data_IF_648294118029
#
_entry.id   IF_648294118029
#
_cell.length_a   1.000
_cell.length_b   1.000
_cell.length_c   1.000
_cell.angle_alpha   90.00
_cell.angle_beta   90.00
_cell.angle_gamma   90.00
#
_symmetry.space_group_name_H-M   'P 1'
#
loop_
_entity.id
_entity.type
_entity.pdbx_description
1 polymer ?
#
# COMPACT_ATOMS: atom_id res chain seq x y z
N UNK A 1 1.01 11.77 -19.83
CA UNK A 1 1.71 12.80 -21.14
C UNK A 1 1.71 14.31 -20.63
N UNK A 2 0.55 15.01 -20.61
CA UNK A 2 0.41 16.66 -20.46
C UNK A 2 1.02 17.22 -19.10
N UNK A 3 1.36 16.75 -18.27
CA UNK A 3 2.07 17.07 -17.10
C UNK A 3 3.32 16.95 -17.32
N UNK A 4 4.05 15.92 -17.85
CA UNK A 4 5.28 15.71 -18.62
C UNK A 4 5.95 16.87 -19.87
N UNK A 5 4.49 17.11 -20.53
CA UNK A 5 5.05 18.37 -21.76
C UNK A 5 5.15 19.83 -21.30
N UNK A 6 3.91 20.08 -19.67
CA UNK A 6 4.48 20.90 -19.46
C UNK A 6 5.76 21.73 -18.31
N UNK A 7 6.37 20.31 -17.49
CA UNK A 7 6.92 20.19 -17.23
C UNK A 7 8.38 20.67 -18.36
N UNK A 8 8.40 19.93 -19.38
CA UNK A 8 9.55 20.03 -20.68
C UNK A 8 9.98 21.45 -21.20
N UNK A 9 8.34 22.27 -21.39
CA UNK A 9 8.48 23.56 -21.73
C UNK A 9 8.94 24.22 -20.64
N UNK A 10 8.47 24.19 -18.99
CA UNK A 10 9.34 24.97 -18.19
C UNK A 10 10.75 24.66 -18.34
N UNK A 11 11.21 23.18 -18.59
CA UNK A 11 12.77 23.19 -18.41
C UNK A 11 13.26 23.65 -19.64
N UNK A 12 13.17 23.74 -20.53
CA UNK A 12 13.42 24.58 -22.57
C UNK A 12 12.88 25.22 -22.47
N UNK A 13 12.88 26.67 -21.90
CA UNK A 13 11.89 27.72 -22.66
C UNK A 13 11.91 27.82 -24.03
N UNK A 14 13.26 27.84 -24.57
CA UNK A 14 13.56 28.03 -26.12
C UNK A 14 13.02 27.32 -26.98
N UNK A 15 12.49 26.07 -26.75
CA UNK A 15 12.08 25.33 -27.66
C UNK A 15 10.22 25.31 -27.28
N UNK A 16 9.42 25.76 -28.60
CA UNK A 16 8.32 25.89 -28.85
C UNK A 16 7.33 24.93 -29.38
N UNK A 17 7.20 23.45 -28.37
CA UNK A 17 7.02 22.39 -28.58
C UNK A 17 5.36 22.09 -28.66
N UNK A 18 4.56 21.83 -29.47
CA UNK A 18 2.94 21.51 -29.32
C UNK A 18 3.09 20.21 -28.83
N UNK A 19 1.90 20.16 -28.03
CA UNK A 19 1.51 19.10 -26.93
C UNK A 19 1.41 18.04 -27.92
N UNK A 20 1.13 17.83 -29.51
CA UNK A 20 0.44 16.67 -30.19
C UNK A 20 2.35 16.34 -30.84
N UNK A 21 2.73 17.12 -31.05
CA UNK A 21 4.32 16.87 -31.46
C UNK A 21 4.85 16.36 -30.20
N UNK A 22 4.82 17.05 -29.07
CA UNK A 22 5.56 15.98 -28.10
C UNK A 22 4.86 14.61 -27.72
N UNK A 23 3.58 14.63 -28.03
CA UNK A 23 3.35 13.06 -27.95
C UNK A 23 3.73 11.92 -29.00
N UNK A 24 3.56 12.62 -30.02
CA UNK A 24 4.19 11.59 -31.23
C UNK A 24 5.65 11.86 -31.07
N UNK A 25 6.91 12.63 -30.43
CA UNK A 25 7.65 11.82 -30.52
C UNK A 25 8.03 11.20 -28.98
N UNK A 26 7.49 10.36 -28.31
CA UNK A 26 7.35 10.11 -27.18
C UNK A 26 8.55 8.67 -27.27
N UNK A 27 9.14 8.38 -26.68
CA UNK A 27 9.91 7.25 -26.89
C UNK A 27 9.29 6.41 -26.59
N UNK A 28 9.48 4.96 -26.98
CA UNK A 28 8.81 4.16 -26.71
C UNK A 28 8.96 3.22 -24.95
N UNK A 29 9.74 3.73 -24.57
CA UNK A 29 10.67 3.26 -23.01
C UNK A 29 9.42 4.19 -22.20
N UNK A 30 9.04 5.39 -22.51
CA UNK A 30 7.98 6.12 -21.88
C UNK A 30 6.96 5.92 -21.75
N UNK A 31 7.16 4.96 -20.35
CA UNK A 31 5.51 4.28 -20.20
C UNK A 31 4.76 5.28 -19.40
N UNK A 32 3.04 4.68 -19.01
CA UNK A 32 2.22 5.36 -17.70
C UNK A 32 2.89 5.21 -16.38
N UNK A 33 2.74 6.06 -15.15
CA UNK A 33 3.35 5.52 -14.39
C UNK A 33 2.47 5.10 -13.52
N UNK A 34 2.47 3.81 -13.09
CA UNK A 34 1.94 2.89 -12.14
C UNK A 34 1.61 3.32 -10.73
N UNK A 35 0.53 2.42 -9.65
CA UNK A 35 0.83 3.00 -8.41
C UNK A 35 2.19 2.78 -7.92
N UNK A 36 3.32 1.82 -8.14
CA UNK A 36 4.28 1.88 -7.63
C UNK A 36 5.10 2.85 -8.39
N UNK A 37 5.35 3.44 -9.29
CA UNK A 37 6.13 5.05 -9.62
C UNK A 37 5.59 5.92 -9.21
N UNK A 38 5.00 5.93 -7.76
CA UNK A 38 4.70 7.50 -7.00
C UNK A 38 5.88 7.44 -6.10
N UNK A 39 6.10 8.61 -6.14
CA UNK A 39 7.36 8.99 -5.22
C UNK A 39 7.09 9.20 -3.61
N UNK A 40 6.22 8.75 -3.05
CA UNK A 40 5.50 8.14 -1.35
C UNK A 40 5.51 7.49 -1.27
N UNK A 41 6.11 7.74 -0.11
CA UNK A 41 6.29 6.44 0.68
C UNK A 41 4.98 6.03 1.80
N UNK A 42 3.80 5.62 1.79
CA UNK A 42 2.97 4.85 2.25
C UNK A 42 2.93 3.93 2.91
N UNK A 43 4.32 3.53 3.42
CA UNK A 43 5.07 2.15 3.65
C UNK A 43 4.71 1.82 5.57
N UNK A 44 4.07 1.14 5.86
CA UNK A 44 3.93 0.38 7.03
C UNK A 44 5.42 1.13 8.26
N UNK A 45 6.31 0.82 7.62
CA UNK A 45 7.61 1.08 8.40
C UNK A 45 7.71 2.85 8.80
N UNK A 46 7.68 3.41 7.43
CA UNK A 46 7.27 5.17 7.94
C UNK A 46 6.46 5.42 8.40
N UNK A 47 4.77 4.95 8.71
CA UNK A 47 4.03 5.21 9.10
C UNK A 47 4.14 4.78 10.67
N UNK A 48 4.77 3.97 10.87
CA UNK A 48 4.79 3.13 12.74
C UNK A 48 5.99 3.77 13.09
N UNK A 49 6.90 4.53 12.24
CA UNK A 49 7.72 5.70 12.90
C UNK A 49 7.22 6.77 12.85
N UNK A 50 6.46 7.34 12.71
CA UNK A 50 5.27 8.80 12.73
C UNK A 50 4.56 8.42 13.73
N UNK A 51 3.73 7.42 14.40
CA UNK A 51 3.66 7.28 15.47
C UNK A 51 4.10 6.97 16.87
N UNK A 52 4.90 6.36 16.46
CA UNK A 52 6.77 6.55 17.92
C UNK A 52 7.11 8.17 17.89
N UNK A 53 7.28 8.77 16.94
CA UNK A 53 8.45 10.46 17.10
C UNK A 53 6.42 10.81 17.61
N UNK A 54 5.07 10.86 17.28
CA UNK A 54 4.13 11.31 17.96
C UNK A 54 3.76 10.93 19.64
N UNK A 55 4.32 9.31 19.69
CA UNK A 55 3.92 9.35 21.17
C UNK A 55 5.77 10.08 21.84
N UNK A 56 6.58 9.65 21.20
CA UNK A 56 7.77 9.97 22.04
C UNK A 56 7.57 11.77 22.22
N UNK A 57 6.89 12.78 21.25
CA UNK A 57 7.08 14.03 21.59
C UNK A 57 6.25 14.36 22.30
N UNK A 58 5.01 13.59 22.55
CA UNK A 58 4.18 13.75 23.67
C UNK A 58 4.28 13.38 25.04
N UNK A 59 5.31 12.24 25.39
CA UNK A 59 6.17 11.86 26.58
C UNK A 59 7.50 12.97 26.74
N UNK A 60 7.51 14.27 25.57
CA UNK A 60 8.85 14.99 25.69
C UNK A 60 10.00 15.03 25.80
N UNK A 61 9.95 13.67 25.09
CA UNK A 61 11.44 12.89 25.02
C UNK A 61 12.32 13.26 23.85
N UNK A 62 11.35 14.27 22.95
CA UNK A 62 11.95 14.38 21.41
C UNK A 62 11.58 15.99 21.37
N UNK A 63 11.89 16.76 20.40
CA UNK A 63 11.70 18.21 20.19
C UNK A 63 10.86 18.55 19.27
N UNK A 64 10.56 17.54 17.85
CA UNK A 64 9.57 17.37 17.32
C UNK A 64 9.54 16.10 16.39
N UNK A 65 8.32 16.11 15.74
CA UNK A 65 7.41 15.21 14.88
C UNK A 65 8.20 15.28 13.68
N UNK A 66 8.50 15.81 13.00
CA UNK A 66 8.71 15.90 11.73
C UNK A 66 10.16 15.05 11.51
N UNK A 67 10.24 14.48 10.17
CA UNK A 67 10.60 13.19 9.57
C UNK A 67 11.65 13.92 9.44
N UNK A 68 11.86 15.31 8.27
CA UNK A 68 13.03 16.24 7.84
C UNK A 68 14.06 16.86 9.10
N UNK A 69 13.69 17.18 10.18
CA UNK A 69 14.35 18.07 11.51
C UNK A 69 14.85 16.77 12.03
N UNK A 70 14.43 15.30 12.25
CA UNK A 70 14.39 13.84 12.61
C UNK A 70 16.01 13.50 12.08
N UNK A 71 15.93 13.41 10.43
CA UNK A 71 16.54 12.90 9.97
C UNK A 71 17.78 13.79 9.72
N UNK A 72 18.00 15.23 9.70
CA UNK A 72 18.95 16.22 9.96
C UNK A 72 19.39 16.08 11.35
N UNK A 73 18.98 15.73 12.27
CA UNK A 73 19.67 16.14 13.44
C UNK A 73 20.67 14.65 13.77
N UNK A 74 20.40 13.83 12.76
CA UNK A 74 21.75 12.32 12.68
C UNK A 74 22.23 12.07 11.86
N UNK A 75 21.99 12.78 10.72
CA UNK A 75 22.43 12.83 9.57
C UNK A 75 23.53 14.10 8.92
N UNK A 76 24.50 14.65 9.01
CA UNK A 76 25.00 15.52 8.05
C UNK A 76 24.80 15.59 7.08
N UNK A 77 24.18 14.64 5.77
CA UNK A 77 24.10 14.51 4.76
C UNK A 77 23.20 13.35 4.35
N UNK A 78 21.56 13.44 4.02
CA UNK A 78 20.63 13.05 3.45
C UNK A 78 20.80 12.26 2.39
N UNK A 79 21.72 12.66 1.47
CA UNK A 79 21.73 12.50 0.14
C UNK A 79 23.04 11.21 0.44
N UNK A 80 23.78 11.45 1.36
CA UNK A 80 24.62 10.41 0.97
C UNK A 80 24.61 8.98 1.50
N UNK A 81 24.29 8.02 1.16
CA UNK A 81 24.10 6.32 1.59
C UNK A 81 24.93 6.49 2.96
N UNK A 82 26.32 6.44 3.01
CA UNK A 82 27.04 6.15 4.24
C UNK A 82 26.63 6.93 5.30
N UNK A 83 25.81 8.09 5.03
CA UNK A 83 25.71 8.99 6.55
C UNK A 83 24.25 8.38 6.36
N UNK A 84 23.76 8.15 5.97
CA UNK A 84 22.19 7.64 6.22
C UNK A 84 21.80 6.29 7.28
N UNK A 85 23.24 5.85 6.54
CA UNK A 85 23.62 4.45 7.23
C UNK A 85 24.62 4.66 8.37
N UNK A 86 24.79 5.43 8.74
CA UNK A 86 25.81 5.62 10.12
C UNK A 86 27.47 5.20 10.10
N UNK A 87 27.23 4.93 8.96
CA UNK A 87 29.19 4.58 8.50
C UNK A 87 29.90 5.81 8.23
N UNK A 88 29.15 7.20 7.93
CA UNK A 88 30.19 7.95 7.45
C UNK A 88 31.00 8.61 8.33
N UNK A 89 32.16 9.38 8.40
CA UNK A 89 32.94 9.45 9.37
C UNK A 89 32.64 10.56 10.40
N UNK A 90 32.09 11.54 10.08
CA UNK A 90 31.34 12.75 10.93
C UNK A 90 29.90 12.11 11.99
N UNK A 91 29.36 11.45 11.35
CA UNK A 91 27.72 10.74 12.44
C UNK A 91 27.74 9.63 12.46
N UNK A 92 29.14 9.26 12.45
CA UNK A 92 29.15 7.66 12.46
C UNK A 92 29.23 7.53 14.47
N UNK A 93 28.27 6.99 15.19
CA UNK A 93 27.63 6.94 16.33
C UNK A 93 26.80 7.70 17.07
N UNK A 94 26.28 8.58 16.28
CA UNK A 94 25.51 9.59 16.72
C UNK A 94 24.31 9.33 17.11
N UNK A 95 23.70 9.17 18.45
CA UNK A 95 22.33 9.00 19.03
C UNK A 95 21.66 10.02 18.86
N UNK A 96 20.46 9.57 19.49
CA UNK A 96 19.46 11.00 19.16
C UNK A 96 19.19 11.46 20.90
N UNK A 97 19.59 12.59 21.09
CA UNK A 97 19.31 13.32 22.17
C UNK A 97 18.02 13.34 22.96
N UNK A 98 18.01 12.22 23.64
CA UNK A 98 16.91 11.93 24.62
C UNK A 98 16.37 13.42 25.78
N UNK A 99 15.54 14.15 26.01
CA UNK A 99 15.35 15.06 27.06
C UNK A 99 15.38 13.92 28.81
N UNK A 100 16.09 13.70 28.75
CA UNK A 100 16.36 13.34 30.40
C UNK A 100 15.41 13.36 31.68
N UNK A 101 14.15 14.45 31.27
CA UNK A 101 13.66 14.40 32.16
C UNK A 101 12.49 13.72 32.64
N UNK A 102 11.84 12.79 32.11
CA UNK A 102 11.16 11.85 31.92
C UNK A 102 10.81 10.50 32.75
N UNK A 103 10.26 10.78 33.89
CA UNK A 103 10.16 9.35 34.81
C UNK A 103 9.50 8.09 34.29
N UNK A 104 10.19 7.29 33.68
CA UNK A 104 10.68 6.18 33.01
C UNK A 104 9.29 5.13 33.70
N UNK A 105 8.41 4.99 34.61
CA UNK A 105 8.01 4.44 35.29
C UNK A 105 6.46 4.26 34.60
N UNK A 106 6.28 4.87 33.44
CA UNK A 106 4.52 4.92 33.32
C UNK A 106 4.43 3.76 32.25
N UNK A 107 3.62 2.74 32.21
CA UNK A 107 3.53 2.05 30.91
C UNK A 107 2.91 2.72 29.84
N UNK A 108 3.37 2.75 28.80
CA UNK A 108 2.93 3.53 27.86
C UNK A 108 2.62 2.72 26.76
N UNK A 109 1.27 3.38 26.09
CA UNK A 109 0.36 2.64 25.04
C UNK A 109 0.78 3.24 23.18
N UNK A 110 1.57 2.31 22.75
CA UNK A 110 1.92 2.28 21.42
C UNK A 110 0.75 1.79 20.30
N UNK A 111 1.13 2.89 19.80
CA UNK A 111 0.25 2.93 18.61
C UNK A 111 0.87 2.31 17.15
N UNK A 112 0.26 1.17 16.33
CA UNK A 112 1.53 0.95 15.07
C UNK A 112 0.38 -0.03 14.71
N UNK A 113 0.74 0.48 13.04
CA UNK A 113 0.11 -0.89 12.34
C UNK A 113 0.77 -2.33 12.40
N UNK A 114 0.10 -3.07 12.55
CA UNK A 114 0.79 -4.22 12.78
C UNK A 114 0.35 -5.41 11.36
N UNK A 115 0.64 -5.99 11.16
CA UNK A 115 0.14 -7.03 9.67
C UNK A 115 -0.36 -8.63 10.42
N UNK A 116 -1.58 -8.57 10.60
CA UNK A 116 -2.16 -9.96 11.68
C UNK A 116 -2.18 -11.00 10.11
N UNK A 117 -1.83 -12.12 10.09
CA UNK A 117 -2.09 -13.30 9.44
C UNK A 117 -3.21 -14.02 9.73
N UNK A 118 -4.40 -13.45 8.88
CA UNK A 118 -5.70 -13.90 9.22
C UNK A 118 -5.99 -14.97 8.85
N UNK A 119 -6.04 -16.78 9.04
CA UNK A 119 -6.40 -17.37 8.68
C UNK A 119 -7.75 -17.74 8.11
N UNK A 120 -8.07 -17.25 7.14
CA UNK A 120 -9.55 -17.28 6.57
C UNK A 120 -10.18 -18.66 6.15
N UNK A 121 -11.32 -19.57 6.58
CA UNK A 121 -11.57 -20.43 6.05
C UNK A 121 -12.26 -19.76 5.02
N UNK A 122 -12.72 -20.94 4.11
CA UNK A 122 -12.79 -20.40 2.72
C UNK A 122 -14.51 -21.14 2.59
N UNK A 123 -15.10 -20.61 2.57
CA UNK A 123 -16.61 -21.02 2.26
C UNK A 123 -17.06 -20.24 0.98
N UNK A 124 -16.73 -20.79 -0.46
CA UNK A 124 -17.97 -21.02 -1.50
C UNK A 124 -18.22 -19.98 -2.20
N UNK A 125 -18.44 -20.41 -3.57
CA UNK A 125 -19.12 -18.84 -5.38
C UNK A 125 -18.16 -19.02 -5.17
N UNK A 126 -17.47 -18.73 -6.79
CA UNK A 126 -16.74 -18.18 -7.11
C UNK A 126 -17.03 -16.49 -7.44
N UNK A 127 -16.37 -16.00 -6.31
CA UNK A 127 -16.57 -14.54 -6.65
C UNK A 127 -15.24 -14.10 -8.01
N UNK A 128 -16.21 -13.43 -9.12
CA UNK A 128 -15.35 -13.46 -10.34
C UNK A 128 -13.76 -12.26 -9.76
N UNK A 129 -13.01 -12.69 -10.92
CA UNK A 129 -11.35 -12.34 -10.60
C UNK A 129 -11.50 -10.97 -10.85
N UNK A 130 -10.76 -9.91 -9.70
CA UNK A 130 -10.42 -8.37 -9.70
C UNK A 130 -10.73 -7.65 -10.76
N UNK A 131 -10.22 -8.52 -11.81
CA UNK A 131 -10.22 -7.96 -13.08
C UNK A 131 -11.07 -7.39 -14.03
N UNK A 132 -12.63 -8.22 -12.94
CA UNK A 132 -13.95 -7.99 -13.87
C UNK A 132 -14.30 -7.11 -12.97
N UNK A 133 -13.97 -7.23 -11.86
CA UNK A 133 -15.04 -6.16 -10.64
C UNK A 133 -14.30 -4.71 -10.30
N UNK A 134 -15.40 -4.03 -10.78
CA UNK A 134 -14.64 -2.54 -10.85
C UNK A 134 -15.43 -1.73 -9.76
N UNK A 135 -16.28 -2.14 -9.29
CA UNK A 135 -16.51 -1.43 -7.76
C UNK A 135 -17.30 -2.22 -7.10
N UNK A 136 -16.87 -2.90 -5.76
CA UNK A 136 -16.89 -3.00 -4.58
C UNK A 136 -18.15 -2.47 -3.42
N UNK A 137 -19.06 -2.74 -2.92
CA UNK A 137 -19.68 -2.48 -1.64
C UNK A 137 -20.08 -3.57 -0.84
N UNK A 138 -19.66 -3.06 0.25
CA UNK A 138 -20.37 -3.83 1.33
C UNK A 138 -21.73 -3.10 2.49
N UNK A 139 -22.25 -4.87 2.15
CA UNK A 139 -23.65 -4.40 2.54
C UNK A 139 -23.78 -4.32 4.00
N UNK A 140 -24.58 -5.27 4.74
CA UNK A 140 -24.79 -6.30 5.75
C UNK A 140 -23.55 -7.19 6.30
N UNK A 141 -23.47 -7.36 7.28
CA UNK A 141 -21.85 -8.50 7.71
C UNK A 141 -22.21 -10.01 6.80
N UNK A 142 -21.28 -10.00 5.89
CA UNK A 142 -21.56 -11.61 5.00
C UNK A 142 -22.23 -11.08 3.49
N UNK A 143 -22.62 -9.66 3.64
CA UNK A 143 -22.93 -9.63 1.96
C UNK A 143 -22.03 -8.66 1.28
N UNK A 144 -21.43 -8.85 0.30
CA UNK A 144 -20.97 -8.38 -1.36
C UNK A 144 -21.78 -7.46 -1.81
N UNK A 145 -21.95 -6.45 -2.23
CA UNK A 145 -22.15 -6.40 -3.53
C UNK A 145 -20.90 -5.61 -4.46
N UNK A 146 -21.12 -5.93 -5.76
CA UNK A 146 -20.31 -5.96 -6.71
C UNK A 146 -21.03 -5.49 -8.00
N UNK A 147 -20.06 -4.75 -9.22
CA UNK A 147 -20.65 -4.58 -10.40
C UNK A 147 -19.37 -4.49 -11.14
N UNK A 148 -19.48 -5.11 -12.74
CA UNK A 148 -18.48 -5.62 -13.41
C UNK A 148 -18.32 -4.69 -14.48
N UNK A 149 -19.26 -3.94 -14.56
CA UNK A 149 -18.75 -2.21 -14.87
C UNK A 149 -18.80 -0.84 -14.84
N UNK A 150 -17.89 -0.37 -15.07
CA UNK A 150 -16.99 0.70 -14.30
C UNK A 150 -18.36 2.26 -15.02
N UNK A 151 -19.54 2.13 -14.62
CA UNK A 151 -20.62 3.20 -15.02
C UNK A 151 -19.96 4.58 -14.52
N UNK A 152 -19.50 5.18 -15.31
CA UNK A 152 -19.42 7.00 -14.54
C UNK A 152 -20.15 7.64 -13.96
N UNK A 153 -21.63 7.12 -13.72
CA UNK A 153 -22.68 7.65 -13.41
C UNK A 153 -22.66 7.49 -12.21
N UNK A 154 -22.84 8.87 -11.44
CA UNK A 154 -22.58 10.11 -10.34
C UNK A 154 -22.54 9.00 -9.15
N UNK A 155 -21.55 8.84 -8.37
CA UNK A 155 -21.31 7.92 -6.93
C UNK A 155 -21.72 8.93 -6.11
N UNK A 156 -22.92 9.17 -6.31
CA UNK A 156 -23.16 10.01 -4.94
C UNK A 156 -24.80 10.39 -5.03
N UNK A 157 -25.20 9.49 -3.59
CA UNK A 157 -26.72 9.28 -2.91
C UNK A 157 -28.02 8.58 -3.53
N UNK A 158 -27.76 7.66 -4.23
CA UNK A 158 -28.53 6.65 -4.93
C UNK A 158 -27.82 5.56 -5.08
N UNK A 159 -28.18 4.20 -4.92
CA UNK A 159 -27.69 2.67 -4.84
C UNK A 159 -28.04 1.95 -6.47
N UNK A 160 -29.15 2.99 -6.86
CA UNK A 160 -30.51 2.72 -7.80
C UNK A 160 -29.64 3.41 -9.45
N UNK A 161 -28.39 2.69 -10.05
CA UNK A 161 -28.07 2.81 -11.60
C UNK A 161 -28.93 2.06 -12.03
N UNK A 162 -29.98 2.52 -12.79
CA UNK A 162 -30.69 1.32 -14.11
C UNK A 162 -29.59 0.93 -15.37
N UNK A 163 -28.37 0.71 -14.49
CA UNK A 163 -27.18 0.23 -15.51
C UNK A 163 -26.84 -1.15 -14.87
N UNK A 164 -27.31 -1.79 -15.80
CA UNK A 164 -27.26 -3.20 -15.47
C UNK A 164 -26.42 -4.07 -14.79
N UNK A 165 -27.01 -5.20 -13.95
CA UNK A 165 -25.84 -6.21 -13.40
C UNK A 165 -24.99 -5.84 -12.61
N UNK A 166 -25.69 -5.05 -11.45
CA UNK A 166 -25.32 -5.25 -9.84
C UNK A 166 -25.28 -6.70 -9.79
N UNK A 167 -24.63 -7.29 -8.61
CA UNK A 167 -24.41 -8.93 -8.22
C UNK A 167 -24.28 -8.80 -7.19
N UNK A 168 -25.16 -9.63 -6.30
CA UNK A 168 -25.07 -9.82 -5.03
C UNK A 168 -24.33 -11.03 -4.52
N UNK A 169 -23.78 -11.47 -3.96
CA UNK A 169 -23.19 -12.59 -3.14
C UNK A 169 -23.54 -12.69 -1.72
N UNK A 170 -23.59 -13.72 -0.88
CA UNK A 170 -24.27 -14.18 0.37
C UNK A 170 -22.50 -15.40 0.28
N UNK A 171 -22.24 -15.56 1.88
CA UNK A 171 -21.19 -16.78 2.28
C UNK A 171 -21.37 -17.94 2.59
N UNK A 172 -22.84 -18.29 2.98
CA UNK A 172 -23.46 -19.18 4.25
C UNK A 172 -22.90 -20.51 4.18
N UNK A 173 -23.01 -21.55 3.22
CA UNK A 173 -22.98 -22.70 3.41
C UNK A 173 -21.53 -23.11 3.68
N UNK A 174 -20.45 -23.46 2.29
CA UNK A 174 -19.79 -24.57 2.32
C UNK A 174 -18.73 -24.68 2.74
N UNK A 175 -18.55 -25.30 4.17
CA UNK A 175 -16.92 -25.57 4.08
C UNK A 175 -16.42 -27.39 3.94
N UNK A 176 -15.62 -27.67 3.19
CA UNK A 176 -15.41 -29.34 3.29
C UNK A 176 -14.05 -29.17 3.84
N UNK A 177 -13.50 -29.43 4.78
CA UNK A 177 -11.94 -30.12 5.09
C UNK A 177 -11.57 -30.70 3.88
N UNK A 178 -10.29 -30.21 2.72
CA UNK A 178 -9.73 -31.13 1.96
C UNK A 178 -8.25 -32.19 3.22
N UNK A 179 -8.41 -33.22 2.94
CA UNK A 179 -7.02 -33.73 3.87
C UNK A 179 -6.17 -33.27 3.18
N UNK A 180 -4.64 -33.53 3.97
CA UNK A 180 -3.64 -33.22 3.99
C UNK A 180 -2.90 -33.74 2.81
N UNK A 181 -2.15 -32.62 1.85
CA UNK A 181 -1.25 -33.22 0.78
C UNK A 181 -0.23 -34.09 1.05
N UNK A 182 -0.46 -35.68 -0.25
CA UNK A 182 0.44 -36.60 -0.04
C UNK A 182 1.85 -36.15 -0.67
N UNK A 183 3.37 -36.68 0.06
CA UNK A 183 4.30 -36.79 -0.88
C UNK A 183 4.52 -37.49 -1.95
N UNK A 184 4.94 -36.47 -2.62
CA UNK A 184 5.03 -37.51 -4.23
C UNK A 184 6.38 -37.43 -4.12
N UNK A 185 6.92 -36.56 -3.86
CA UNK A 185 8.84 -36.30 -3.61
C UNK A 185 9.54 -35.86 -2.51
N UNK A 186 10.15 -35.91 -1.93
CA UNK A 186 10.65 -35.34 -0.94
C UNK A 186 10.63 -33.60 -0.82
N UNK A 187 10.35 -32.88 -2.16
CA UNK A 187 10.28 -31.43 -2.05
C UNK A 187 8.85 -31.36 -2.99
N UNK A 188 7.74 -32.46 -3.14
CA UNK A 188 6.54 -31.98 -3.59
C UNK A 188 5.67 -33.11 -2.98
N UNK A 189 4.28 -31.60 -2.40
CA UNK A 189 3.33 -32.42 -1.78
C UNK A 189 2.25 -32.66 -2.87
N UNK A 190 1.35 -33.59 -2.94
CA UNK A 190 -0.15 -33.35 -4.22
C UNK A 190 -1.43 -33.52 -3.43
N UNK A 191 -2.51 -32.85 -3.88
CA UNK A 191 -3.61 -33.17 -3.01
C UNK A 191 -4.12 -34.62 -4.33
N UNK A 192 -4.80 -35.40 -4.01
CA UNK A 192 -4.97 -36.63 -4.82
C UNK A 192 -6.18 -36.34 -6.13
N UNK A 193 -6.15 -36.42 -7.05
CA UNK A 193 -6.52 -36.16 -8.15
C UNK A 193 -8.35 -36.69 -7.97
N UNK A 194 -8.80 -37.54 -7.46
CA UNK A 194 -9.78 -37.87 -7.35
C UNK A 194 -10.56 -37.05 -6.29
N UNK A 195 -9.78 -35.99 -5.27
CA UNK A 195 -10.36 -35.02 -5.06
C UNK A 195 -10.70 -34.28 -5.38
N UNK A 196 -9.82 -33.70 -6.35
CA UNK A 196 -10.35 -32.47 -7.35
C UNK A 196 -11.16 -33.05 -8.56
N UNK A 197 -11.15 -33.95 -8.78
CA UNK A 197 -12.81 -34.22 -10.07
C UNK A 197 -14.17 -34.50 -9.01
N UNK A 198 -13.78 -33.99 -7.26
CA UNK A 198 -15.24 -34.20 -6.75
C UNK A 198 -15.67 -32.68 -6.58
N UNK A 199 -14.79 -31.57 -7.03
CA UNK A 199 -15.55 -30.26 -6.80
C UNK A 199 -16.47 -29.94 -7.97
#
# INVERSE_FOLDING_TARGET
>A
MRNLHRKFLTEHPNYNLSYSLFCRMRPFWVVNPTLADRQTCLCKVHENLSFLAEKLHTLKLIRSVDMEDLTTSISCNPNSKDCMYNEGPHCKGQEFAIAAEVNLQANVELTQWSTETVIREKKNKDVPSTMRIHQVVTGAPGEILYRDVSCPCTARQSYECRCDDTHTFSFEDILRVIPPPKSVTSRHVEIDKDIWSSF
#
